data_IF_195984632413
#
_entry.id   IF_195984632413
#
_cell.length_a   1.000
_cell.length_b   1.000
_cell.length_c   1.000
_cell.angle_alpha   90.00
_cell.angle_beta   90.00
_cell.angle_gamma   90.00
#
_symmetry.space_group_name_H-M   'P 1'
#
loop_
_entity.id
_entity.type
_entity.pdbx_description
1 polymer ?
#
# COMPACT_ATOMS: atom_id res chain seq x y z
N UNK A 1 -6.63 3.76 -67.29
CA UNK A 1 -6.64 4.14 -65.89
C UNK A 1 -8.34 3.92 -65.41
N UNK A 2 -9.08 3.92 -66.30
CA UNK A 2 -10.96 4.37 -66.15
C UNK A 2 -11.31 2.90 -65.30
N UNK A 3 -11.34 1.88 -65.98
CA UNK A 3 -11.26 0.03 -65.93
C UNK A 3 -11.14 -0.14 -64.10
N UNK A 4 -9.62 0.45 -63.77
CA UNK A 4 -9.46 0.30 -62.03
C UNK A 4 -10.52 0.69 -61.34
N UNK A 5 -10.65 2.24 -61.73
CA UNK A 5 -11.61 3.22 -60.64
C UNK A 5 -13.17 3.01 -60.75
N UNK A 6 -13.65 1.70 -61.61
CA UNK A 6 -15.00 1.38 -61.96
C UNK A 6 -15.20 0.06 -60.99
N UNK A 7 -14.12 -0.68 -61.01
CA UNK A 7 -13.98 -1.74 -60.85
C UNK A 7 -14.15 -1.67 -58.83
N UNK A 8 -13.07 -0.51 -58.64
CA UNK A 8 -13.19 -0.01 -57.02
C UNK A 8 -14.08 0.67 -56.74
N UNK A 9 -15.22 1.00 -57.67
CA UNK A 9 -16.72 1.98 -57.27
C UNK A 9 -17.68 0.88 -56.45
N UNK A 10 -17.43 -0.01 -57.66
CA UNK A 10 -18.40 -1.42 -57.49
C UNK A 10 -18.11 -1.99 -56.16
N UNK A 11 -16.90 -2.50 -55.59
CA UNK A 11 -16.72 -3.26 -54.83
C UNK A 11 -16.77 -2.02 -53.44
N UNK A 12 -16.74 -0.82 -53.54
CA UNK A 12 -17.12 0.01 -52.46
C UNK A 12 -18.63 0.06 -52.04
N UNK A 13 -19.07 -0.04 -53.69
CA UNK A 13 -20.29 -0.07 -52.85
C UNK A 13 -21.12 -0.92 -52.50
N UNK A 14 -20.84 -2.41 -52.50
CA UNK A 14 -21.44 -3.67 -51.93
C UNK A 14 -20.48 -3.27 -50.35
N UNK A 15 -19.69 -3.10 -50.14
CA UNK A 15 -18.74 -3.10 -48.83
C UNK A 15 -19.06 -1.98 -47.75
N UNK A 16 -19.65 -0.86 -48.31
CA UNK A 16 -19.85 0.22 -47.44
C UNK A 16 -21.27 -0.31 -46.71
N UNK A 17 -22.42 -1.01 -47.32
CA UNK A 17 -23.35 -1.03 -46.58
C UNK A 17 -23.16 -2.69 -45.93
N UNK A 18 -22.69 -3.47 -46.43
CA UNK A 18 -22.38 -4.15 -45.61
C UNK A 18 -21.69 -4.16 -44.44
N UNK A 19 -20.63 -3.52 -44.16
CA UNK A 19 -20.09 -2.92 -42.80
C UNK A 19 -20.90 -2.04 -42.07
N UNK A 20 -21.78 -1.26 -42.63
CA UNK A 20 -22.63 -0.85 -42.07
C UNK A 20 -23.96 -1.29 -40.77
N UNK A 21 -24.52 -2.42 -42.24
CA UNK A 21 -24.62 -3.45 -41.21
C UNK A 21 -24.56 -4.92 -40.33
N UNK A 22 -22.92 -4.44 -40.46
CA UNK A 22 -22.52 -5.32 -39.21
C UNK A 22 -22.67 -5.29 -38.07
N UNK A 23 -22.01 -3.56 -38.23
CA UNK A 23 -22.44 -2.42 -37.03
C UNK A 23 -23.58 -2.38 -35.96
N UNK A 24 -24.70 -3.18 -36.66
CA UNK A 24 -25.57 -2.95 -36.11
C UNK A 24 -26.67 -4.61 -35.17
N UNK A 25 -25.12 -5.34 -35.56
CA UNK A 25 -25.54 -7.24 -34.80
C UNK A 25 -24.63 -6.74 -33.45
N UNK A 26 -24.01 -6.09 -33.31
CA UNK A 26 -23.27 -5.24 -32.31
C UNK A 26 -23.57 -4.62 -31.28
N UNK A 27 -24.74 -4.82 -31.26
CA UNK A 27 -25.95 -3.51 -30.08
C UNK A 27 -25.70 -3.90 -28.83
N UNK A 28 -24.15 -3.74 -28.28
CA UNK A 28 -23.62 -4.31 -26.81
C UNK A 28 -24.59 -3.19 -25.80
N UNK A 29 -24.85 -2.00 -26.50
CA UNK A 29 -25.03 -0.52 -25.60
C UNK A 29 -26.10 -1.40 -24.25
N UNK A 30 -26.78 -1.77 -24.34
CA UNK A 30 -27.66 -2.89 -23.07
C UNK A 30 -27.03 -3.68 -22.09
N UNK A 31 -26.16 -4.18 -22.27
CA UNK A 31 -25.46 -5.01 -22.04
C UNK A 31 -24.04 -4.72 -21.41
N UNK A 32 -23.49 -4.09 -22.16
CA UNK A 32 -22.31 -4.05 -22.01
C UNK A 32 -22.57 -2.56 -20.46
N UNK A 33 -23.04 -2.08 -21.15
CA UNK A 33 -23.31 -0.59 -19.89
C UNK A 33 -23.83 -1.36 -18.77
N UNK A 34 -24.93 -2.01 -18.83
CA UNK A 34 -24.68 -3.28 -17.32
C UNK A 34 -23.33 -3.93 -16.41
N UNK A 35 -22.23 -4.49 -17.49
CA UNK A 35 -21.37 -5.02 -17.03
C UNK A 35 -20.31 -4.10 -16.72
N UNK A 36 -20.02 -3.08 -17.35
CA UNK A 36 -19.26 -1.96 -17.28
C UNK A 36 -18.45 -1.81 -15.66
N UNK A 37 -17.29 -2.32 -16.04
CA UNK A 37 -16.70 -2.43 -14.49
C UNK A 37 -17.02 -3.82 -13.91
N UNK A 38 -17.46 -4.35 -13.82
CA UNK A 38 -17.68 -5.61 -12.98
C UNK A 38 -16.66 -6.45 -13.12
N UNK A 39 -15.71 -6.77 -13.74
CA UNK A 39 -14.10 -7.45 -13.87
C UNK A 39 -13.70 -6.43 -12.60
N UNK A 40 -13.34 -5.19 -12.96
CA UNK A 40 -12.75 -4.26 -12.23
C UNK A 40 -13.19 -4.77 -10.71
N UNK A 41 -14.24 -4.44 -10.66
CA UNK A 41 -15.02 -4.65 -8.93
C UNK A 41 -15.02 -6.27 -8.36
N UNK A 42 -15.07 -7.31 -9.19
CA UNK A 42 -14.55 -8.80 -8.52
C UNK A 42 -13.12 -9.09 -8.45
N UNK A 43 -12.23 -8.26 -9.00
CA UNK A 43 -10.44 -8.10 -9.10
C UNK A 43 -10.81 -7.40 -7.45
N UNK A 44 -11.21 -6.21 -7.41
CA UNK A 44 -10.84 -5.43 -6.23
C UNK A 44 -11.52 -6.18 -5.01
N UNK A 45 -12.72 -6.81 -5.11
CA UNK A 45 -13.12 -7.80 -4.15
C UNK A 45 -12.27 -9.17 -4.03
N UNK A 46 -11.82 -9.43 -4.59
CA UNK A 46 -10.59 -10.45 -4.30
C UNK A 46 -9.16 -9.80 -3.66
N UNK A 47 -9.12 -8.96 -3.51
CA UNK A 47 -7.96 -8.36 -2.98
C UNK A 47 -8.23 -7.42 -1.64
N UNK A 48 -9.59 -7.07 -1.49
CA UNK A 48 -10.20 -7.11 0.18
C UNK A 48 -10.05 -8.18 1.09
N UNK A 49 -8.86 -8.03 1.80
CA UNK A 49 -8.81 -9.05 2.90
C UNK A 49 -9.83 -9.06 3.95
N UNK A 50 -10.37 -8.14 4.54
CA UNK A 50 -11.79 -8.41 5.17
C UNK A 50 -12.19 -7.16 5.10
N UNK A 51 -13.23 -6.66 4.57
CA UNK A 51 -14.44 -6.09 4.23
C UNK A 51 -15.16 -5.55 5.77
N UNK A 52 -14.83 -6.00 6.68
CA UNK A 52 -15.42 -5.54 8.05
C UNK A 52 -14.65 -5.43 9.01
N UNK A 53 -12.96 -5.11 8.91
CA UNK A 53 -11.98 -4.95 9.65
C UNK A 53 -12.29 -4.24 10.16
N UNK A 54 -12.78 -2.80 9.80
CA UNK A 54 -13.11 -1.66 10.97
C UNK A 54 -14.25 -2.13 12.20
N UNK A 55 -15.06 -3.05 12.52
CA UNK A 55 -15.99 -3.49 12.82
C UNK A 55 -15.80 -4.29 13.87
N UNK A 56 -14.75 -5.14 13.22
CA UNK A 56 -14.25 -6.75 14.45
C UNK A 56 -12.67 -6.79 14.65
N UNK A 57 -12.19 -4.98 14.41
CA UNK A 57 -10.74 -5.06 14.79
C UNK A 57 -10.80 -2.89 15.41
N UNK A 58 -11.30 -2.44 16.25
CA UNK A 58 -11.20 -1.55 16.33
C UNK A 58 -10.08 -0.95 17.12
N UNK A 59 -9.65 -0.16 16.54
CA UNK A 59 -8.33 0.58 16.23
C UNK A 59 -7.70 1.15 17.51
N UNK A 60 -6.74 -0.20 17.56
CA UNK A 60 -5.63 0.25 19.19
C UNK A 60 -5.28 1.10 19.32
N UNK A 61 -5.35 2.19 20.28
CA UNK A 61 -4.67 3.27 20.20
C UNK A 61 -3.12 3.36 19.35
N UNK A 62 -2.63 4.43 18.44
CA UNK A 62 -1.68 4.32 18.18
C UNK A 62 -0.62 4.38 19.49
N UNK A 63 1.10 4.33 19.43
CA UNK A 63 1.70 4.87 20.20
C UNK A 63 1.76 6.48 20.03
N UNK A 64 2.05 6.83 21.37
CA UNK A 64 1.99 8.61 21.75
C UNK A 64 2.67 8.91 21.53
N UNK A 65 3.21 10.60 20.78
CA UNK A 65 4.16 11.08 20.31
C UNK A 65 5.45 11.34 21.05
N UNK A 66 5.07 11.38 22.54
CA UNK A 66 6.47 11.18 23.52
C UNK A 66 6.72 9.58 23.16
N UNK A 67 6.55 8.93 23.76
CA UNK A 67 7.03 7.34 23.14
C UNK A 67 7.36 7.34 21.63
N UNK A 68 6.77 7.76 20.90
CA UNK A 68 7.44 7.45 19.41
C UNK A 68 9.05 8.03 19.62
N UNK A 69 8.84 9.58 20.20
CA UNK A 69 10.01 10.60 20.29
C UNK A 69 10.93 9.50 21.19
N UNK A 70 10.72 9.06 22.32
CA UNK A 70 11.30 7.98 22.99
C UNK A 70 12.29 6.93 22.62
N UNK A 71 11.35 6.24 21.24
CA UNK A 71 12.00 5.24 21.12
C UNK A 71 13.11 5.38 19.83
N UNK A 72 12.57 6.46 19.33
CA UNK A 72 13.54 6.69 18.05
C UNK A 72 14.87 7.56 18.53
N UNK A 73 14.62 7.96 20.09
CA UNK A 73 16.12 8.49 20.63
C UNK A 73 16.63 7.53 21.21
N UNK A 74 16.11 6.44 21.95
CA UNK A 74 16.70 5.03 21.87
C UNK A 74 17.44 4.41 20.87
N UNK A 75 16.75 4.21 20.15
CA UNK A 75 17.26 3.75 18.90
C UNK A 75 18.53 4.28 18.47
N UNK A 76 18.49 5.65 18.00
CA UNK A 76 19.61 6.30 17.90
C UNK A 76 20.85 6.05 18.96
N UNK A 77 20.47 6.11 20.42
CA UNK A 77 21.20 6.11 21.56
C UNK A 77 22.47 4.69 21.27
N UNK A 78 21.49 3.59 20.76
CA UNK A 78 22.13 2.54 20.54
C UNK A 78 23.18 2.41 19.69
N UNK A 79 23.27 3.43 18.85
CA UNK A 79 24.67 2.66 17.94
C UNK A 79 25.80 4.08 18.24
N UNK A 80 25.07 5.10 19.25
CA UNK A 80 26.15 5.83 19.97
C UNK A 80 27.08 5.53 20.86
N UNK A 81 26.00 4.42 21.36
CA UNK A 81 26.68 4.22 23.17
C UNK A 81 26.09 2.49 22.99
N UNK A 82 27.05 1.38 22.36
CA UNK A 82 26.42 -0.13 22.00
C UNK A 82 26.60 0.03 24.08
N UNK A 83 25.54 -1.11 24.22
CA UNK A 83 25.29 -1.04 25.40
C UNK A 83 25.96 -2.04 26.28
N UNK A 84 27.45 -1.47 27.48
CA UNK A 84 28.03 -2.24 28.00
C UNK A 84 27.22 -3.17 28.17
N UNK A 85 27.38 -4.74 27.86
CA UNK A 85 26.70 -5.91 28.71
C UNK A 85 27.59 -5.86 29.60
N UNK A 86 26.72 -5.53 31.09
CA UNK A 86 27.46 -5.85 32.44
C UNK A 86 27.36 -7.17 32.22
N UNK A 87 28.66 -7.50 31.82
CA UNK A 87 29.22 -8.45 32.15
C UNK A 87 28.37 -9.50 32.72
N UNK A 88 27.97 -10.63 31.62
CA UNK A 88 27.08 -12.15 31.24
C UNK A 88 27.56 -12.80 31.99
N UNK A 89 29.18 -12.97 32.57
CA UNK A 89 30.00 -13.68 33.42
C UNK A 89 30.19 -13.04 35.24
N UNK A 90 29.34 -12.58 35.63
CA UNK A 90 29.66 -12.36 37.40
C UNK A 90 29.11 -13.60 37.82
N UNK A 91 29.02 -14.85 37.67
CA UNK A 91 29.95 -15.35 38.90
C UNK A 91 31.23 -14.87 40.20
N UNK A 92 30.09 -14.54 41.11
CA UNK A 92 31.36 -13.35 41.84
C UNK A 92 32.28 -13.20 42.41
N UNK A 93 33.48 -13.07 42.14
CA UNK A 93 34.59 -12.82 42.39
C UNK A 93 35.49 -11.52 42.60
N UNK A 94 35.40 -10.61 43.32
CA UNK A 94 36.57 -9.10 42.89
C UNK A 94 35.98 -8.63 42.06
N UNK A 95 35.18 -7.28 42.35
CA UNK A 95 35.60 -5.82 41.60
C UNK A 95 34.94 -5.25 42.78
N UNK A 96 35.63 -4.35 43.78
CA UNK A 96 35.10 -3.31 44.47
C UNK A 96 35.44 -2.07 43.96
N UNK A 97 34.71 -1.29 43.90
CA UNK A 97 34.58 0.04 43.41
C UNK A 97 33.89 0.40 41.48
N UNK A 98 32.49 0.25 41.42
CA UNK A 98 31.65 1.20 40.15
C UNK A 98 30.40 1.48 41.07
N UNK A 99 30.33 2.61 41.70
CA UNK A 99 29.15 3.31 42.14
C UNK A 99 28.79 3.85 40.56
N UNK A 100 27.79 3.14 39.97
CA UNK A 100 27.21 3.50 38.51
C UNK A 100 25.89 4.28 38.89
N UNK A 101 26.33 5.50 38.95
CA UNK A 101 25.34 6.27 39.11
C UNK A 101 24.23 6.14 37.98
N UNK A 102 22.97 5.31 38.28
CA UNK A 102 22.28 5.50 37.20
C UNK A 102 21.41 7.12 37.04
N UNK A 103 22.06 7.61 36.14
CA UNK A 103 22.28 8.73 35.61
C UNK A 103 20.44 8.87 35.34
N UNK A 104 19.82 10.03 36.10
CA UNK A 104 18.64 9.90 36.13
C UNK A 104 17.96 10.65 34.74
N UNK A 105 17.15 9.84 34.27
CA UNK A 105 16.07 11.02 32.65
C UNK A 105 16.09 11.62 33.32
N UNK A 106 16.38 12.74 32.52
CA UNK A 106 16.06 14.73 32.41
C UNK A 106 14.57 14.41 32.10
N UNK A 107 13.53 14.83 33.18
CA UNK A 107 12.38 14.70 32.96
C UNK A 107 12.24 15.26 31.41
N UNK A 108 11.20 14.78 30.57
CA UNK A 108 11.03 15.53 29.44
C UNK A 108 10.53 17.11 29.54
N UNK A 109 11.19 17.94 28.67
CA UNK A 109 11.11 19.17 28.96
C UNK A 109 9.85 19.63 28.34
N UNK A 110 9.07 20.34 29.59
CA UNK A 110 7.23 20.53 29.37
C UNK A 110 8.19 21.65 28.32
N UNK A 111 7.07 21.54 27.28
CA UNK A 111 7.36 22.55 26.30
C UNK A 111 6.02 23.77 26.83
N UNK A 112 6.54 24.58 27.12
CA UNK A 112 5.36 26.04 27.21
C UNK A 112 5.20 26.05 25.40
#
# INVERSE_FOLDING_TARGET
MTNRIVSFSRWAALLVPACLALNGCMSTTPDFDRHFGESVRSFTAAQIIDPDAATKNPYTPGVDGKAAVGAMANYNASFKAPPRTANAFVIGIGARGAAGEGAAMPAPANGD
#
